data_IF_029878119036
#
_entry.id   IF_029878119036
#
_cell.length_a   1.000
_cell.length_b   1.000
_cell.length_c   1.000
_cell.angle_alpha   90.00
_cell.angle_beta   90.00
_cell.angle_gamma   90.00
#
_symmetry.space_group_name_H-M   'P 1'
#
loop_
_entity.id
_entity.type
_entity.pdbx_description
1 polymer ?
#
# COMPACT_ATOMS: atom_id res chain seq x y z
N UNK A 1 -6.58 -25.04 20.49
CA UNK A 1 -6.75 -25.54 19.25
C UNK A 1 -8.02 -25.35 18.64
N UNK A 2 -8.53 -24.33 18.13
CA UNK A 2 -9.95 -24.41 17.34
C UNK A 2 -9.54 -25.29 16.07
N UNK A 3 -10.59 -26.46 16.17
CA UNK A 3 -10.89 -26.98 14.98
C UNK A 3 -11.66 -25.80 13.53
N UNK A 4 -11.12 -25.83 12.73
CA UNK A 4 -11.57 -25.08 11.31
C UNK A 4 -13.18 -25.91 11.08
N UNK A 5 -13.92 -25.29 10.02
CA UNK A 5 -14.97 -25.70 9.80
C UNK A 5 -14.52 -26.37 8.26
N UNK A 6 -14.97 -27.67 7.92
CA UNK A 6 -15.11 -27.97 7.05
C UNK A 6 -15.37 -26.99 5.52
N UNK A 7 -15.28 -26.71 4.46
CA UNK A 7 -15.68 -26.08 3.33
C UNK A 7 -17.56 -26.88 2.99
N UNK A 8 -18.17 -25.66 3.31
CA UNK A 8 -19.21 -26.27 2.10
C UNK A 8 -18.68 -25.82 0.90
N UNK A 9 -19.24 -27.27 0.11
CA UNK A 9 -19.14 -26.42 -1.68
C UNK A 9 -20.04 -25.98 -2.00
N UNK A 10 -19.96 -24.60 -2.27
CA UNK A 10 -21.28 -24.16 -3.11
C UNK A 10 -21.06 -23.42 -4.07
N UNK A 11 -22.44 -23.19 -5.31
CA UNK A 11 -22.07 -22.98 -6.47
C UNK A 11 -21.43 -21.92 -6.63
N UNK A 12 -20.75 -21.82 -8.29
CA UNK A 12 -20.33 -20.66 -8.82
C UNK A 12 -21.58 -19.56 -9.05
N UNK A 13 -21.51 -18.18 -8.65
CA UNK A 13 -22.59 -17.65 -8.67
C UNK A 13 -22.29 -15.85 -8.33
N UNK A 14 -22.50 -16.04 -6.85
CA UNK A 14 -22.65 -14.72 -6.13
C UNK A 14 -21.55 -14.05 -5.65
N UNK A 15 -20.37 -13.66 -5.71
CA UNK A 15 -19.50 -13.66 -4.49
C UNK A 15 -18.26 -12.60 -5.09
N UNK A 16 -18.25 -11.20 -6.13
CA UNK A 16 -17.46 -11.04 -6.16
C UNK A 16 -17.63 -8.85 -6.05
N UNK A 17 -18.54 -8.68 -5.29
CA UNK A 17 -18.84 -7.43 -4.94
C UNK A 17 -18.50 -6.30 -3.85
N UNK A 18 -17.18 -6.45 -3.25
CA UNK A 18 -16.28 -5.99 -2.80
C UNK A 18 -14.64 -5.55 -2.90
N UNK A 19 -13.53 -6.43 -3.26
CA UNK A 19 -12.74 -6.38 -3.44
C UNK A 19 -11.64 -4.99 -3.22
N UNK A 20 -12.76 -3.88 -3.36
CA UNK A 20 -11.83 -2.70 -3.82
C UNK A 20 -12.18 -1.38 -3.67
N UNK A 21 -12.69 -1.48 -2.51
CA UNK A 21 -13.31 0.09 -1.76
C UNK A 21 -12.42 0.76 -0.80
N UNK A 22 -11.25 1.21 -1.45
CA UNK A 22 -10.21 2.09 -0.53
C UNK A 22 -9.61 3.20 -1.51
N UNK A 23 -9.74 4.02 -1.30
CA UNK A 23 -8.99 5.26 -1.73
C UNK A 23 -9.06 6.52 -2.93
N UNK A 24 -10.54 6.25 -2.92
CA UNK A 24 -11.05 7.47 -3.92
C UNK A 24 -11.58 8.62 -3.20
N UNK A 25 -12.30 8.73 -1.51
CA UNK A 25 -13.14 9.90 -0.90
C UNK A 25 -11.85 11.16 -1.04
N UNK A 26 -10.85 10.88 -1.19
CA UNK A 26 -10.10 12.56 -0.58
C UNK A 26 -10.18 13.13 -1.85
N UNK A 27 -10.67 13.21 -3.03
CA UNK A 27 -9.97 14.12 -3.85
C UNK A 27 -11.65 14.84 -4.66
N UNK A 28 -12.60 15.01 -4.20
CA UNK A 28 -13.48 15.54 -4.72
C UNK A 28 -13.93 17.07 -3.76
N UNK A 29 -13.62 17.94 -4.57
CA UNK A 29 -13.91 19.64 -4.10
C UNK A 29 -15.49 19.58 -3.57
N UNK A 30 -15.85 19.49 -2.61
CA UNK A 30 -17.35 19.69 -1.94
C UNK A 30 -17.84 21.25 -2.56
N UNK A 31 -19.02 21.36 -3.53
CA UNK A 31 -19.68 23.49 -3.83
C UNK A 31 -19.28 23.76 -2.81
N UNK A 32 -18.63 25.13 -2.72
CA UNK A 32 -18.99 26.30 -1.90
C UNK A 32 -19.96 26.65 -2.04
N UNK A 33 -20.68 26.70 -0.73
CA UNK A 33 -21.76 27.73 -0.60
C UNK A 33 -21.47 28.75 -0.13
N UNK A 34 -22.30 29.77 -0.60
CA UNK A 34 -21.28 31.27 -0.48
C UNK A 34 -22.15 31.19 1.04
N UNK A 35 -20.96 31.32 1.83
CA UNK A 35 -21.54 32.18 3.18
C UNK A 35 -21.00 33.61 3.45
N UNK A 36 -21.38 34.48 3.29
CA UNK A 36 -21.90 36.10 3.88
C UNK A 36 -21.05 36.37 5.05
N UNK A 37 -20.25 36.49 5.39
CA UNK A 37 -20.37 37.30 7.03
C UNK A 37 -19.01 38.13 6.70
N UNK A 38 -19.67 39.50 6.28
CA UNK A 38 -18.82 40.66 6.80
C UNK A 38 -18.83 40.36 8.33
N UNK A 39 -17.05 40.77 8.79
CA UNK A 39 -16.66 41.10 10.08
C UNK A 39 -15.34 40.99 10.00
N UNK A 40 -14.71 42.35 9.56
CA UNK A 40 -13.31 42.92 9.70
C UNK A 40 -13.19 43.41 10.68
N UNK A 41 -11.92 42.49 11.78
CA UNK A 41 -10.80 42.78 12.60
C UNK A 41 -9.44 43.13 12.20
N UNK A 42 -8.71 44.25 12.38
CA UNK A 42 -7.49 44.36 11.80
C UNK A 42 -6.36 44.14 12.60
N UNK A 43 -5.88 43.52 12.56
CA UNK A 43 -4.55 43.36 12.47
C UNK A 43 -3.04 43.61 12.38
N UNK A 44 -2.67 44.36 13.46
CA UNK A 44 -1.42 44.81 13.16
C UNK A 44 0.30 44.16 12.23
N UNK A 45 0.39 45.39 11.37
CA UNK A 45 1.41 45.16 10.19
C UNK A 45 3.14 45.24 10.99
N UNK A 46 3.54 43.87 11.15
CA UNK A 46 4.83 44.21 11.70
C UNK A 46 5.94 43.89 10.39
N UNK A 47 6.87 44.77 9.62
CA UNK A 47 7.23 44.77 8.69
C UNK A 47 8.45 43.75 8.79
N UNK A 48 9.30 43.07 7.75
CA UNK A 48 10.21 41.77 7.99
C UNK A 48 11.68 43.18 7.49
N UNK A 49 12.65 42.95 8.61
CA UNK A 49 13.68 43.68 8.59
C UNK A 49 14.86 42.96 7.32
N UNK A 50 15.50 43.58 6.50
CA UNK A 50 16.32 43.28 5.26
C UNK A 50 17.59 42.88 6.14
N UNK A 51 18.46 42.27 5.52
CA UNK A 51 19.84 41.80 5.49
C UNK A 51 20.35 41.86 4.75
N UNK A 52 21.14 42.26 3.85
CA UNK A 52 21.77 42.56 2.90
C UNK A 52 23.03 41.86 3.46
N UNK A 53 23.30 41.09 2.43
CA UNK A 53 24.71 39.82 2.42
C UNK A 53 25.19 40.46 1.03
N UNK A 54 26.25 40.99 1.01
CA UNK A 54 26.96 41.58 -0.22
C UNK A 54 28.02 40.37 -0.26
N UNK A 55 28.20 39.80 -1.56
CA UNK A 55 28.97 38.36 -2.27
C UNK A 55 29.91 38.62 -2.62
N UNK A 56 31.34 38.80 -2.80
CA UNK A 56 31.79 39.09 -3.51
C UNK A 56 32.36 37.74 -4.14
N UNK A 57 32.78 38.22 -5.93
CA UNK A 57 32.92 36.96 -6.78
C UNK A 57 34.45 36.57 -6.86
N UNK A 58 34.69 35.24 -5.98
CA UNK A 58 35.88 34.92 -6.28
C UNK A 58 36.26 34.37 -7.59
N UNK A 59 36.38 34.56 -8.47
CA UNK A 59 37.00 34.02 -9.82
C UNK A 59 38.09 32.57 -10.32
N UNK A 60 37.94 31.42 -9.60
CA UNK A 60 38.99 30.45 -9.67
C UNK A 60 38.77 29.98 -11.20
N UNK A 61 39.64 30.42 -11.70
CA UNK A 61 40.19 30.14 -13.29
C UNK A 61 40.87 28.52 -12.90
N UNK A 62 39.95 27.79 -13.11
CA UNK A 62 39.75 25.75 -13.67
C UNK A 62 40.45 25.44 -14.86
N UNK A 63 41.42 24.94 -15.17
CA UNK A 63 42.04 24.12 -16.48
C UNK A 63 41.25 23.10 -16.81
N UNK A 64 40.55 23.11 -17.99
CA UNK A 64 40.02 22.27 -18.78
C UNK A 64 41.19 21.05 -18.86
N UNK A 65 40.64 20.28 -18.88
CA UNK A 65 41.31 18.74 -18.74
C UNK A 65 40.39 17.58 -19.60
N UNK A 66 40.21 17.71 -20.90
CA UNK A 66 39.42 16.93 -21.54
C UNK A 66 39.36 15.45 -21.18
N UNK A 67 38.20 15.23 -20.80
CA UNK A 67 38.50 13.29 -20.31
C UNK A 67 37.35 12.70 -21.43
N UNK A 68 37.79 12.06 -22.26
CA UNK A 68 36.96 11.26 -23.38
C UNK A 68 36.07 10.23 -22.31
N UNK A 69 35.13 10.78 -22.52
CA UNK A 69 34.00 10.14 -21.82
C UNK A 69 33.41 8.81 -22.51
N UNK A 70 34.09 7.59 -22.05
CA UNK A 70 33.13 6.06 -22.64
C UNK A 70 31.90 6.09 -22.53
N UNK A 71 31.24 5.34 -23.02
CA UNK A 71 29.80 5.41 -23.30
C UNK A 71 29.63 4.65 -21.84
N UNK A 72 28.86 5.26 -20.94
CA UNK A 72 28.32 4.21 -20.10
C UNK A 72 27.17 3.55 -20.74
N UNK A 73 27.45 1.79 -20.53
CA UNK A 73 26.16 1.50 -20.61
C UNK A 73 25.12 0.97 -19.43
N UNK A 74 24.29 2.26 -19.21
CA UNK A 74 23.54 2.18 -18.44
C UNK A 74 22.05 1.76 -18.88
N UNK A 75 21.99 0.06 -18.97
CA UNK A 75 20.84 -0.36 -19.25
C UNK A 75 20.69 -1.07 -18.87
N UNK A 76 19.31 -0.98 -17.75
CA UNK A 76 18.53 -2.40 -16.71
C UNK A 76 18.23 -1.66 -15.88
N UNK A 77 18.22 -0.66 -14.61
CA UNK A 77 17.83 -0.47 -13.49
C UNK A 77 16.59 0.34 -13.56
N UNK A 78 16.12 0.76 -14.14
CA UNK A 78 15.19 1.90 -14.16
C UNK A 78 13.98 1.10 -14.81
N UNK A 79 13.61 -0.22 -15.28
CA UNK A 79 12.55 -0.62 -14.87
C UNK A 79 11.71 -1.56 -13.81
N UNK A 80 12.69 -1.77 -12.62
CA UNK A 80 12.12 -1.74 -11.12
C UNK A 80 11.67 -0.74 -10.68
N UNK A 81 11.86 0.24 -11.01
CA UNK A 81 11.58 1.06 -9.74
C UNK A 81 9.86 1.87 -10.15
N UNK A 82 9.25 1.77 -10.86
CA UNK A 82 8.20 2.43 -11.36
C UNK A 82 7.01 1.00 -11.48
N UNK A 83 5.77 0.74 -11.25
CA UNK A 83 4.74 0.09 -11.81
C UNK A 83 4.66 -0.37 -13.48
N UNK A 84 4.41 -1.40 -13.48
CA UNK A 84 3.87 -1.69 -14.95
C UNK A 84 2.99 -0.68 -16.01
N UNK A 85 2.48 -0.18 -16.42
CA UNK A 85 1.85 0.71 -17.67
C UNK A 85 0.07 0.32 -16.98
N UNK A 86 -0.50 1.12 -16.78
CA UNK A 86 -1.88 0.06 -17.09
C UNK A 86 -2.46 -0.66 -15.34
N UNK A 87 -1.58 -0.46 -14.57
CA UNK A 87 -2.01 -1.11 -13.51
C UNK A 87 -1.70 -0.32 -12.32
N UNK A 88 -3.07 -0.36 -11.39
CA UNK A 88 -3.44 0.59 -10.12
C UNK A 88 -2.32 0.42 -9.36
N UNK A 89 -1.67 1.20 -8.78
CA UNK A 89 -0.39 1.08 -7.76
C UNK A 89 -1.13 1.14 -6.41
N UNK A 90 -0.02 -0.20 -5.86
CA UNK A 90 -0.91 -0.73 -4.46
C UNK A 90 0.35 -1.02 -3.61
N UNK A 91 -0.14 -0.85 -2.09
CA UNK A 91 1.38 -1.75 -1.57
C UNK A 91 0.64 -3.24 -1.06
N UNK A 92 1.24 -3.82 -0.38
CA UNK A 92 0.90 -4.94 0.18
C UNK A 92 1.99 -5.78 1.90
N UNK A 93 1.35 -5.45 2.79
CA UNK A 93 2.26 -5.68 4.10
C UNK A 93 2.14 -7.47 4.25
N UNK A 94 3.03 -8.13 4.48
CA UNK A 94 3.28 -9.10 5.00
C UNK A 94 3.92 -9.19 6.38
N UNK A 95 3.03 -8.81 7.56
CA UNK A 95 3.18 -8.68 8.92
C UNK A 95 3.26 -10.19 9.62
N UNK A 96 4.46 -10.21 9.97
CA UNK A 96 5.06 -11.42 10.55
C UNK A 96 5.25 -11.17 12.06
N UNK A 97 4.65 -12.17 13.06
CA UNK A 97 4.69 -12.80 14.60
C UNK A 97 6.15 -13.30 14.35
N UNK A 98 7.03 -12.45 14.91
CA UNK A 98 8.92 -13.30 15.38
C UNK A 98 8.61 -14.38 16.29
N UNK A 99 7.90 -14.63 16.84
CA UNK A 99 7.75 -15.72 17.83
C UNK A 99 7.59 -17.20 17.62
N UNK A 100 6.42 -17.01 16.38
CA UNK A 100 6.10 -18.24 15.91
C UNK A 100 6.15 -18.36 13.59
N UNK A 101 6.98 -17.21 13.62
CA UNK A 101 7.25 -16.92 12.26
C UNK A 101 5.84 -17.23 11.16
N UNK A 102 4.41 -17.11 12.10
CA UNK A 102 3.22 -16.91 11.05
C UNK A 102 2.83 -15.58 10.82
N UNK A 103 2.29 -15.33 9.80
CA UNK A 103 1.60 -14.24 9.13
C UNK A 103 0.08 -13.77 9.87
N UNK A 104 0.09 -12.41 9.64
CA UNK A 104 -1.25 -11.95 9.84
C UNK A 104 -2.12 -11.94 8.64
N UNK A 105 -3.29 -12.32 8.94
CA UNK A 105 -4.23 -12.31 7.74
C UNK A 105 -5.46 -12.23 7.91
N UNK A 106 -6.53 -11.52 7.71
CA UNK A 106 -7.77 -11.48 8.14
C UNK A 106 -8.71 -11.83 7.20
N UNK A 107 -9.95 -12.13 7.63
CA UNK A 107 -11.07 -12.68 6.69
C UNK A 107 -11.84 -11.50 6.59
N UNK A 108 -11.93 -11.60 5.27
CA UNK A 108 -12.91 -10.29 4.60
C UNK A 108 -14.05 -10.10 4.33
N UNK A 109 -15.03 -8.76 5.08
CA UNK A 109 -16.14 -9.06 5.29
C UNK A 109 -16.94 -8.87 4.05
N UNK A 110 -16.46 -8.80 3.01
CA UNK A 110 -17.25 -8.91 1.69
C UNK A 110 -16.99 -9.94 0.66
N UNK A 111 -16.20 -10.70 1.22
CA UNK A 111 -15.70 -12.27 0.64
C UNK A 111 -15.87 -12.97 1.31
N UNK A 112 -16.90 -13.53 2.14
CA UNK A 112 -16.95 -14.81 3.14
C UNK A 112 -15.91 -16.19 2.68
N UNK A 113 -15.11 -16.63 3.27
CA UNK A 113 -14.31 -17.44 3.61
C UNK A 113 -13.11 -16.76 2.97
N UNK A 114 -12.71 -16.17 2.07
CA UNK A 114 -11.51 -15.38 1.74
C UNK A 114 -10.52 -14.64 3.17
N UNK A 115 -9.70 -15.07 2.87
CA UNK A 115 -8.30 -14.29 3.66
C UNK A 115 -7.30 -13.57 3.11
N UNK A 116 -6.68 -12.35 3.89
CA UNK A 116 -6.53 -11.14 3.02
C UNK A 116 -5.36 -11.09 3.93
N UNK A 117 -3.78 -10.77 3.42
CA UNK A 117 -2.28 -9.89 4.06
C UNK A 117 -3.24 -8.78 3.81
N UNK A 118 -2.68 -7.50 5.04
CA UNK A 118 -3.30 -6.04 4.64
C UNK A 118 -2.56 -5.90 3.31
N UNK A 119 -3.44 -4.80 2.76
CA UNK A 119 -2.69 -3.59 1.23
C UNK A 119 -3.62 -2.80 1.43
N UNK A 120 -3.08 -2.03 0.09
CA UNK A 120 -4.19 -0.89 0.15
C UNK A 120 -3.37 -0.04 -1.03
N UNK A 121 -3.49 0.99 -1.62
CA UNK A 121 -3.77 2.30 -2.30
C UNK A 121 -2.18 2.87 -2.13
N UNK A 122 -1.92 3.34 -3.14
CA UNK A 122 -0.60 4.18 -3.01
C UNK A 122 -1.21 5.54 -3.64
N UNK A 123 -1.35 6.27 -2.64
CA UNK A 123 -1.76 7.95 -3.35
C UNK A 123 -0.76 8.60 -4.20
N UNK A 124 -1.10 9.73 -4.59
CA UNK A 124 -0.76 10.84 -5.59
C UNK A 124 0.32 11.11 -5.14
N UNK A 125 1.92 10.63 -5.63
CA UNK A 125 3.17 11.44 -5.07
C UNK A 125 3.49 10.46 -3.69
N UNK A 126 2.40 9.64 -3.08
CA UNK A 126 3.07 9.22 -1.79
C UNK A 126 4.33 8.00 -2.38
N UNK A 127 5.06 7.79 -1.19
CA UNK A 127 6.08 7.02 -1.07
C UNK A 127 5.77 5.70 -1.12
N UNK A 128 5.71 4.28 -1.37
CA UNK A 128 5.00 3.13 -0.69
C UNK A 128 5.33 2.54 0.03
N UNK A 129 6.25 2.85 1.23
CA UNK A 129 6.65 2.73 2.28
C UNK A 129 6.01 3.00 3.06
N UNK A 130 5.67 4.80 2.58
CA UNK A 130 4.34 5.81 3.81
C UNK A 130 3.32 4.98 3.78
N UNK A 131 2.92 4.59 2.51
CA UNK A 131 1.68 3.62 2.03
C UNK A 131 1.35 2.08 2.47
N UNK A 132 2.46 1.78 2.56
CA UNK A 132 2.61 0.70 3.49
C UNK A 132 2.18 0.31 5.08
N UNK A 133 2.67 1.60 5.81
CA UNK A 133 2.81 2.14 7.10
C UNK A 133 1.18 2.56 7.13
N UNK A 134 1.22 3.56 6.83
CA UNK A 134 -0.44 3.75 6.93
C UNK A 134 -1.58 2.88 6.57
N UNK A 135 -1.75 1.88 5.37
CA UNK A 135 -2.67 0.98 5.60
C UNK A 135 -2.45 0.00 6.06
N UNK A 136 -1.21 -0.26 6.84
CA UNK A 136 -1.12 -1.70 8.25
C UNK A 136 -1.91 -0.86 9.13
N UNK A 137 -1.71 0.30 9.43
CA UNK A 137 -2.70 1.04 10.52
C UNK A 137 -4.11 0.95 10.18
N UNK A 138 -4.14 1.63 9.08
CA UNK A 138 -5.77 1.91 9.02
C UNK A 138 -6.25 0.39 9.16
N UNK A 139 -5.74 -0.52 8.45
CA UNK A 139 -6.46 -1.94 8.11
C UNK A 139 -6.48 -3.07 9.77
N UNK A 140 -5.34 -2.60 10.57
CA UNK A 140 -5.26 -3.49 11.71
C UNK A 140 -5.06 -2.50 12.89
N UNK A 141 -5.31 -1.36 12.97
CA UNK A 141 -5.10 -0.60 14.01
C UNK A 141 -2.90 -0.74 14.46
N UNK A 142 -2.44 -1.53 13.81
CA UNK A 142 -1.15 -1.99 13.96
C UNK A 142 -0.20 -0.73 14.10
N UNK A 143 0.80 -0.31 15.20
CA UNK A 143 1.82 1.03 14.84
C UNK A 143 3.15 0.15 15.02
N UNK A 144 3.05 -0.78 16.25
CA UNK A 144 4.57 -1.38 16.71
C UNK A 144 4.94 -2.59 15.65
N UNK A 145 5.19 -2.13 14.54
CA UNK A 145 5.92 -3.04 13.17
C UNK A 145 6.73 -2.15 12.75
N UNK A 146 8.05 -3.06 12.81
CA UNK A 146 9.31 -2.51 11.78
C UNK A 146 9.66 -3.45 10.14
N UNK A 147 9.55 -2.53 9.24
CA UNK A 147 10.06 -3.12 8.36
C UNK A 147 11.19 -4.13 8.01
N UNK A 148 11.07 -5.26 7.78
CA UNK A 148 12.80 -5.52 7.54
C UNK A 148 12.83 -5.88 6.32
N UNK A 149 12.29 -6.38 5.26
CA UNK A 149 12.49 -6.76 3.89
C UNK A 149 11.37 -5.84 3.15
N UNK A 150 12.24 -5.56 1.73
CA UNK A 150 11.29 -5.24 0.79
C UNK A 150 11.29 -5.73 -0.64
N UNK A 151 10.25 -6.51 -1.41
CA UNK A 151 10.20 -7.34 -2.81
C UNK A 151 10.97 -6.36 -3.33
N UNK A 152 11.92 -6.90 -4.47
CA UNK A 152 12.67 -6.42 -5.27
C UNK A 152 12.02 -5.71 -6.44
N UNK A 153 10.98 -6.25 -7.25
CA UNK A 153 10.10 -5.86 -7.88
C UNK A 153 8.68 -5.70 -7.74
N UNK A 154 7.85 -4.63 -8.54
CA UNK A 154 6.45 -4.59 -8.26
C UNK A 154 5.64 -5.89 -8.50
N UNK A 155 4.86 -6.88 -7.80
CA UNK A 155 4.06 -8.23 -8.07
C UNK A 155 2.84 -7.52 -8.77
N UNK A 156 2.60 -7.96 -10.19
CA UNK A 156 1.31 -7.61 -10.48
C UNK A 156 0.48 -9.23 -10.91
N UNK A 157 -1.01 -8.67 -10.93
CA UNK A 157 -2.31 -9.33 -11.22
C UNK A 157 -2.90 -8.80 -11.58
N UNK A 158 -3.30 -9.17 -12.80
CA UNK A 158 -4.62 -9.06 -13.27
C UNK A 158 -6.04 -8.88 -12.91
N UNK A 159 -6.91 -8.37 -13.21
CA UNK A 159 -7.86 -8.47 -12.49
C UNK A 159 -9.23 -9.33 -13.48
N UNK A 160 -9.72 -10.20 -12.81
CA UNK A 160 -10.79 -11.06 -13.80
C UNK A 160 -11.58 -10.09 -14.44
N UNK A 161 -12.38 -10.47 -16.23
CA UNK A 161 -12.78 -9.41 -16.65
C UNK A 161 -14.15 -8.79 -16.09
N UNK A 162 -14.85 -9.72 -15.10
CA UNK A 162 -15.97 -9.11 -14.32
C UNK A 162 -15.49 -8.01 -13.43
N UNK A 163 -14.67 -8.74 -12.72
CA UNK A 163 -14.34 -7.54 -11.71
C UNK A 163 -13.93 -6.17 -12.21
N UNK A 164 -12.68 -6.50 -13.16
CA UNK A 164 -12.32 -5.26 -14.08
C UNK A 164 -14.08 -4.68 -14.89
N UNK A 165 -15.02 -5.11 -15.25
CA UNK A 165 -16.04 -4.22 -15.90
C UNK A 165 -17.06 -3.34 -14.48
N UNK A 166 -16.87 -4.03 -13.35
CA UNK A 166 -17.52 -3.37 -11.98
C UNK A 166 -16.53 -2.05 -12.23
N UNK A 167 -15.16 -2.29 -11.54
CA UNK A 167 -14.38 -1.70 -11.25
C UNK A 167 -14.40 0.26 -12.07
N UNK A 168 -14.54 -0.18 -13.91
CA UNK A 168 -14.58 0.52 -14.70
C UNK A 168 -15.74 1.73 -14.16
N UNK A 169 -16.99 0.75 -14.16
CA UNK A 169 -18.34 1.70 -13.69
C UNK A 169 -18.52 2.15 -12.46
N UNK A 170 -17.40 1.72 -11.49
CA UNK A 170 -17.57 2.65 -10.13
C UNK A 170 -16.12 3.64 -10.09
N UNK A 171 -15.22 3.69 -11.01
CA UNK A 171 -14.37 4.43 -10.89
C UNK A 171 -13.71 5.46 -11.79
N UNK A 172 -14.52 4.54 -12.93
CA UNK A 172 -14.21 5.10 -14.27
C UNK A 172 -12.97 5.47 -14.63
N UNK A 173 -12.21 4.51 -14.14
CA UNK A 173 -10.49 3.96 -14.50
C UNK A 173 -10.76 2.53 -14.94
N UNK A 174 -9.89 1.96 -16.31
CA UNK A 174 -9.46 0.97 -17.07
C UNK A 174 -8.40 0.11 -16.72
N UNK A 175 -8.25 -0.05 -15.15
CA UNK A 175 -7.02 -0.54 -14.86
C UNK A 175 -7.24 -1.86 -15.07
N UNK A 176 -5.88 -2.34 -15.77
CA UNK A 176 -5.79 -3.94 -16.34
C UNK A 176 -5.71 -4.39 -14.51
N UNK A 177 -5.06 -4.19 -13.34
CA UNK A 177 -4.84 -4.95 -12.41
C UNK A 177 -4.61 -4.20 -11.40
N UNK A 178 -3.72 -4.68 -10.58
CA UNK A 178 -2.81 -3.99 -9.13
C UNK A 178 -1.59 -4.41 -10.03
N UNK A 179 -0.18 -3.74 -9.19
CA UNK A 179 0.73 -3.53 -9.84
C UNK A 179 1.61 -3.03 -7.36
N UNK A 180 2.00 -4.20 -6.98
CA UNK A 180 1.77 -4.15 -5.36
C UNK A 180 3.26 -4.19 -5.42
N UNK A 181 3.67 -3.59 -4.24
CA UNK A 181 4.86 -2.99 -3.78
C UNK A 181 5.12 -3.78 -2.47
N UNK A 182 5.66 -5.04 -2.22
CA UNK A 182 5.15 -6.00 -1.06
C UNK A 182 6.46 -5.52 0.45
N UNK A 183 5.99 -5.41 1.26
CA UNK A 183 6.96 -5.33 2.48
C UNK A 183 6.92 -6.20 3.17
N UNK A 184 7.34 -6.58 4.32
CA UNK A 184 7.71 -7.58 5.17
C UNK A 184 8.24 -6.55 6.14
N UNK A 185 7.00 -7.29 7.37
CA UNK A 185 6.94 -6.04 8.55
C UNK A 185 7.14 -7.41 9.61
N UNK A 186 7.89 -6.92 10.79
CA UNK A 186 8.01 -7.59 11.65
C UNK A 186 7.14 -7.06 12.53
N UNK A 187 6.44 -8.08 13.88
CA UNK A 187 5.36 -7.33 14.67
C UNK A 187 6.31 -7.32 16.18
N UNK A 188 5.83 -6.04 16.63
CA UNK A 188 6.99 -5.85 17.93
C UNK A 188 6.02 -5.47 19.43
N UNK A 189 4.86 -5.66 18.84
CA UNK A 189 3.79 -5.63 19.66
C UNK A 189 2.89 -6.47 20.67
N UNK A 190 2.04 -6.27 20.58
CA UNK A 190 1.22 -7.28 21.94
C UNK A 190 -0.32 -7.46 20.38
N UNK A 191 -0.51 -8.49 20.65
CA UNK A 191 -1.83 -8.89 19.75
C UNK A 191 -3.19 -8.09 20.57
N UNK A 192 -3.59 -7.29 21.85
CA UNK A 192 -4.25 -6.79 21.99
C UNK A 192 -4.23 -5.22 21.33
N UNK A 193 -2.81 -4.79 20.45
CA UNK A 193 -2.77 -3.94 19.61
C UNK A 193 -3.87 -4.37 18.18
N UNK A 194 -3.71 -5.68 17.85
CA UNK A 194 -4.63 -5.21 16.84
C UNK A 194 -5.97 -5.10 16.93
N UNK A 195 -6.60 -4.24 16.18
CA UNK A 195 -7.94 -3.80 16.33
C UNK A 195 -8.51 -3.17 14.84
N UNK A 196 -9.30 -4.54 14.32
CA UNK A 196 -9.84 -4.33 12.57
C UNK A 196 -10.72 -3.29 12.31
N UNK A 197 -11.18 -2.41 13.31
CA UNK A 197 -11.48 -1.36 13.27
C UNK A 197 -10.45 -0.31 12.52
N UNK A 198 -9.20 -0.76 13.01
CA UNK A 198 -8.52 0.41 12.59
C UNK A 198 -7.64 1.39 13.03
N UNK A 199 -7.60 2.79 12.74
CA UNK A 199 -7.72 3.96 13.28
C UNK A 199 -8.83 4.66 13.63
N UNK A 200 -9.52 4.43 13.07
CA UNK A 200 -11.45 5.01 12.64
C UNK A 200 -11.36 5.63 11.59
N UNK A 201 -10.10 6.04 10.98
CA UNK A 201 -10.22 7.12 9.52
C UNK A 201 -11.23 6.37 8.43
N UNK A 202 -11.17 5.05 7.91
CA UNK A 202 -11.66 4.23 7.01
C UNK A 202 -12.95 3.25 7.92
N UNK A 203 -13.58 2.69 6.91
CA UNK A 203 -14.68 1.55 6.95
C UNK A 203 -14.04 0.22 7.33
N UNK A 204 -14.24 -0.52 8.20
CA UNK A 204 -13.85 -1.66 8.73
C UNK A 204 -13.88 -2.40 7.03
N UNK A 205 -12.66 -3.45 7.20
CA UNK A 205 -12.50 -4.32 5.67
C UNK A 205 -12.60 -5.59 6.46
N UNK A 206 -12.24 -6.04 7.69
CA UNK A 206 -11.81 -7.52 7.95
C UNK A 206 -12.82 -7.51 8.94
N UNK A 207 -13.25 -8.90 9.54
CA UNK A 207 -14.38 -9.62 10.11
C UNK A 207 -13.34 -10.14 11.59
N UNK A 208 -12.58 -10.76 10.97
CA UNK A 208 -11.67 -11.83 12.02
C UNK A 208 -10.25 -12.26 11.74
N UNK A 209 -9.22 -11.78 12.28
CA UNK A 209 -7.64 -12.42 11.78
C UNK A 209 -7.17 -13.33 13.10
N UNK A 210 -6.09 -13.80 12.09
CA UNK A 210 -4.74 -14.76 13.02
C UNK A 210 -3.74 -14.86 12.62
N UNK A 211 -2.89 -15.33 13.23
CA UNK A 211 -1.55 -15.62 12.97
C UNK A 211 -1.37 -17.06 12.32
N UNK A 212 -1.59 -17.20 10.96
CA UNK A 212 -1.56 -18.16 10.41
C UNK A 212 0.14 -18.68 9.56
N UNK A 213 0.03 -20.00 9.24
CA UNK A 213 1.23 -20.45 7.89
C UNK A 213 1.40 -19.62 6.59
N UNK A 214 3.13 -19.43 6.06
CA UNK A 214 2.54 -19.09 4.80
C UNK A 214 1.33 -19.80 4.10
N UNK A 215 2.10 -21.32 4.12
CA UNK A 215 0.64 -22.25 3.34
C UNK A 215 -0.59 -22.04 3.40
N UNK A 216 -0.82 -21.84 4.39
CA UNK A 216 -2.66 -21.08 4.73
C UNK A 216 -3.05 -19.92 4.51
N UNK A 217 -1.92 -18.74 4.39
CA UNK A 217 -2.40 -17.89 3.74
C UNK A 217 -2.22 -17.76 2.18
N UNK A 218 -1.44 -19.08 1.70
CA UNK A 218 -1.48 -18.75 0.50
C UNK A 218 -3.19 -19.89 -0.41
N UNK A 219 -3.46 -20.55 0.55
CA UNK A 219 -4.39 -21.87 0.79
C UNK A 219 -6.11 -20.54 0.96
N UNK A 220 -6.03 -19.69 1.59
CA UNK A 220 -7.37 -19.05 1.85
C UNK A 220 -7.53 -17.69 1.65
N UNK A 221 -6.52 -17.51 0.11
CA UNK A 221 -6.46 -16.71 -0.42
C UNK A 221 -7.76 -16.52 -1.70
N UNK A 222 -8.42 -15.74 -2.49
CA UNK A 222 -9.22 -15.63 -3.53
C UNK A 222 -8.16 -16.22 -4.31
N UNK A 223 -8.47 -16.95 -5.58
CA UNK A 223 -7.70 -17.52 -6.88
C UNK A 223 -6.79 -17.06 -7.50
N UNK A 224 -7.48 -15.85 -7.92
CA UNK A 224 -6.87 -14.89 -8.49
C UNK A 224 -5.12 -14.16 -7.74
N UNK A 225 -5.10 -14.06 -6.53
CA UNK A 225 -4.09 -13.96 -5.84
C UNK A 225 -3.18 -14.63 -5.02
N UNK A 226 -3.42 -16.35 -5.25
CA UNK A 226 -2.72 -16.80 -5.18
C UNK A 226 -1.17 -17.12 -5.57
N UNK A 227 -1.00 -16.62 -6.78
CA UNK A 227 0.25 -16.49 -7.38
C UNK A 227 1.14 -15.45 -6.90
N UNK A 228 0.06 -14.83 -6.55
CA UNK A 228 0.81 -13.19 -5.84
C UNK A 228 1.56 -13.76 -4.61
N UNK A 229 0.57 -14.12 -3.71
CA UNK A 229 0.74 -14.47 -2.55
C UNK A 229 2.09 -15.76 -2.60
N UNK A 230 2.28 -16.28 -3.34
CA UNK A 230 3.48 -17.31 -3.72
C UNK A 230 4.45 -16.74 -3.91
N UNK A 231 4.80 -15.79 -4.62
CA UNK A 231 5.90 -14.77 -5.15
C UNK A 231 6.25 -14.39 -3.92
N UNK A 232 5.32 -13.56 -3.23
CA UNK A 232 5.78 -12.77 -2.26
C UNK A 232 6.70 -13.53 -1.29
N UNK A 233 6.08 -14.56 -0.65
CA UNK A 233 6.33 -15.37 0.74
C UNK A 233 7.35 -16.40 0.16
N UNK A 234 7.75 -17.02 -1.48
CA UNK A 234 8.90 -16.93 -1.65
C UNK A 234 10.19 -15.84 -1.68
N UNK A 235 9.64 -14.47 -1.81
CA UNK A 235 10.96 -13.69 -1.68
C UNK A 235 11.43 -13.38 -0.20
N UNK A 236 10.32 -13.83 0.67
CA UNK A 236 10.40 -13.59 1.85
C UNK A 236 11.04 -14.65 2.83
N UNK A 237 11.34 -15.87 2.10
CA UNK A 237 11.13 -17.10 2.69
C UNK A 237 12.18 -17.24 3.79
N UNK A 238 13.11 -16.78 3.69
CA UNK A 238 14.14 -16.60 4.26
C UNK A 238 13.88 -15.73 5.93
N UNK A 239 12.94 -15.37 6.11
CA UNK A 239 13.10 -14.51 7.07
C UNK A 239 11.82 -15.56 7.73
N UNK A 240 11.04 -16.68 7.63
CA UNK A 240 10.26 -17.37 8.30
C UNK A 240 11.14 -18.92 8.86
N UNK A 241 12.33 -18.70 8.51
CA UNK A 241 12.80 -19.90 9.30
C UNK A 241 13.70 -19.60 10.44
#
# INVERSE_FOLDING_TARGET
QRKWPLRPSYGDGYMLMALFCRSIVSNFPLPRLPLNLNTSIPFPYCPPKSHQITVLPLVLRCKTASFASLPSSSSSSASMENPPEGYRRNVGICLMNPSNKKIFAASRLDIPSAWQMPQGGVDDGEDPTNAAIRELREETGVTSAEIVAEAPHWVTYDFPPDVREKLRHQWGSDWKGQAQKWFLFKFTGKDEEINLMGDGTEKAEFGEWSWISPEQVIELAVDFKKPVYKEVLSVFSQHFQ
#
